data_IF_795624735430
#
_entry.id   IF_795624735430
#
_cell.length_a   1.000
_cell.length_b   1.000
_cell.length_c   1.000
_cell.angle_alpha   90.00
_cell.angle_beta   90.00
_cell.angle_gamma   90.00
#
_symmetry.space_group_name_H-M   'P 1'
#
loop_
_entity.id
_entity.type
_entity.pdbx_description
1 polymer ?
#
# COMPACT_ATOMS: atom_id res chain seq x y z
N UNK A 1 -6.63 39.46 15.45
CA UNK A 1 -6.22 37.77 15.57
C UNK A 1 -7.43 37.38 14.79
N UNK A 2 -6.87 36.72 13.04
CA UNK A 2 -7.95 35.88 12.63
C UNK A 2 -7.15 34.57 13.15
N UNK A 3 -7.31 33.69 13.43
CA UNK A 3 -6.65 32.21 13.69
C UNK A 3 -6.98 31.67 11.95
N UNK A 4 -6.16 31.58 11.61
CA UNK A 4 -6.70 30.87 10.48
C UNK A 4 -7.00 29.51 10.15
N UNK A 5 -8.29 29.07 10.43
CA UNK A 5 -8.70 27.18 10.91
C UNK A 5 -7.74 26.90 9.03
N UNK A 6 -6.74 26.39 9.12
CA UNK A 6 -5.62 25.57 8.28
C UNK A 6 -6.18 24.37 8.42
N UNK A 7 -7.02 24.08 7.56
CA UNK A 7 -7.61 22.40 7.65
C UNK A 7 -6.24 21.56 7.08
N UNK A 8 -5.80 20.93 8.07
CA UNK A 8 -4.95 20.14 8.41
C UNK A 8 -5.20 18.71 7.19
N UNK A 9 -4.21 19.04 6.15
CA UNK A 9 -4.31 18.30 4.77
C UNK A 9 -4.11 16.58 5.25
N UNK A 10 -5.41 15.66 5.18
CA UNK A 10 -5.33 14.67 5.55
C UNK A 10 -3.86 14.07 4.99
N UNK A 11 -3.21 13.00 5.64
CA UNK A 11 -1.62 12.21 5.24
C UNK A 11 -2.18 11.38 4.42
N UNK A 12 -1.37 11.36 3.44
CA UNK A 12 -1.85 10.66 1.96
C UNK A 12 -1.75 9.29 2.32
N UNK A 13 -1.24 8.68 3.67
CA UNK A 13 -0.86 7.06 3.89
C UNK A 13 -2.49 6.81 4.49
N UNK A 14 -3.58 8.09 5.03
CA UNK A 14 -4.58 7.49 5.40
C UNK A 14 -5.34 7.52 4.34
N UNK A 15 -5.65 8.41 3.27
CA UNK A 15 -5.74 8.37 2.01
C UNK A 15 -5.84 7.62 1.46
N UNK A 16 -4.87 6.37 1.39
CA UNK A 16 -4.39 5.09 0.16
C UNK A 16 -5.55 4.07 0.97
N UNK A 17 -5.41 4.23 2.29
CA UNK A 17 -5.17 2.86 3.06
C UNK A 17 -7.40 3.28 3.21
N UNK A 18 -7.92 4.35 2.83
CA UNK A 18 -9.13 3.82 3.02
C UNK A 18 -9.58 3.87 1.62
N UNK A 19 -9.12 4.25 0.46
CA UNK A 19 -9.12 4.44 -1.13
C UNK A 19 -9.18 2.40 -1.33
N UNK A 20 -8.03 1.98 -0.42
CA UNK A 20 -8.16 0.31 -0.94
C UNK A 20 -8.63 -0.68 0.40
N UNK A 21 -8.85 0.12 1.64
CA UNK A 21 -10.21 -0.19 1.87
C UNK A 21 -9.61 -1.26 3.16
N UNK A 22 -7.85 -0.72 3.63
CA UNK A 22 -6.79 -1.59 3.96
C UNK A 22 -6.97 -1.37 5.66
N UNK A 23 -7.52 0.10 5.81
CA UNK A 23 -6.91 0.50 7.25
C UNK A 23 -8.24 -0.37 8.14
N UNK A 24 -9.06 -0.98 8.43
CA UNK A 24 -10.03 -2.23 9.17
C UNK A 24 -8.65 -3.10 9.38
N UNK A 25 -8.01 -3.83 8.33
CA UNK A 25 -6.69 -4.60 8.45
C UNK A 25 -5.70 -4.59 9.22
N UNK A 26 -5.24 -3.26 9.04
CA UNK A 26 -4.17 -2.89 9.69
C UNK A 26 -4.20 -2.59 10.93
N UNK A 27 -5.46 -1.66 11.68
CA UNK A 27 -5.97 -1.42 12.69
C UNK A 27 -6.02 -2.73 13.41
N UNK A 28 -6.58 -4.09 12.89
CA UNK A 28 -6.76 -4.91 13.56
C UNK A 28 -5.45 -6.29 13.66
N UNK A 29 -4.69 -6.26 12.99
CA UNK A 29 -3.59 -6.69 12.98
C UNK A 29 -2.49 -5.62 14.13
N UNK A 30 -2.92 -4.61 14.32
CA UNK A 30 -1.59 -3.77 15.43
C UNK A 30 -2.60 -3.92 16.64
N UNK A 31 -3.40 -4.04 16.85
CA UNK A 31 -4.68 -4.64 18.17
C UNK A 31 -4.13 -6.34 18.48
N UNK A 32 -4.08 -7.01 17.68
CA UNK A 32 -3.64 -8.22 17.83
C UNK A 32 -2.17 -8.23 18.07
N UNK A 33 -1.25 -7.35 17.92
CA UNK A 33 0.19 -7.52 17.65
C UNK A 33 0.51 -6.98 19.38
N UNK A 34 -0.50 -5.92 19.87
CA UNK A 34 -0.40 -5.43 21.46
C UNK A 34 -1.26 -6.16 22.33
N UNK A 35 -1.45 -7.38 22.20
CA UNK A 35 -2.01 -9.00 22.33
C UNK A 35 -0.76 -9.52 22.65
N UNK A 36 0.17 -10.03 21.73
CA UNK A 36 0.77 -10.75 21.46
C UNK A 36 0.40 -11.78 21.28
N UNK A 37 -0.36 -11.59 20.27
CA UNK A 37 -1.39 -12.76 19.46
C UNK A 37 -0.44 -13.32 18.43
N UNK A 38 -0.30 -14.73 18.13
CA UNK A 38 -0.04 -15.01 16.85
C UNK A 38 -0.57 -15.00 16.14
N UNK A 39 -0.28 -15.16 14.41
CA UNK A 39 -0.67 -14.66 13.31
C UNK A 39 -0.43 -15.94 12.42
N UNK A 40 -1.66 -16.29 11.92
CA UNK A 40 -1.46 -17.75 11.19
C UNK A 40 -1.87 -17.37 9.44
N UNK A 41 -2.21 -16.37 9.39
CA UNK A 41 -2.44 -15.88 8.13
C UNK A 41 -1.91 -14.50 6.87
N UNK A 42 -0.37 -14.37 7.91
CA UNK A 42 -0.39 -12.87 7.05
C UNK A 42 0.10 -13.24 5.84
N UNK A 43 0.22 -14.63 5.05
CA UNK A 43 0.32 -14.66 3.64
C UNK A 43 -0.51 -13.85 3.01
N UNK A 44 -1.83 -14.46 3.02
CA UNK A 44 -3.29 -14.54 2.72
C UNK A 44 -3.52 -12.20 2.94
N UNK A 45 -3.19 -12.00 3.60
CA UNK A 45 -3.15 -10.42 3.62
C UNK A 45 -2.23 -9.82 2.72
N UNK A 46 -0.81 -10.54 2.86
CA UNK A 46 0.31 -9.72 1.98
C UNK A 46 0.41 -9.46 0.58
N UNK A 47 -0.64 -11.26 0.37
CA UNK A 47 -0.97 -11.44 -1.77
C UNK A 47 -2.58 -10.65 -1.78
N UNK A 48 -3.10 -10.34 -1.05
CA UNK A 48 -4.48 -9.46 -1.27
C UNK A 48 -4.04 -8.46 -2.01
N UNK A 49 -5.64 -8.30 -2.87
CA UNK A 49 -5.61 -7.40 -4.33
C UNK A 49 -5.44 -6.01 -3.69
N UNK A 50 -5.86 -5.88 -2.38
CA UNK A 50 -6.07 -4.28 -1.66
C UNK A 50 -4.46 -4.44 -0.93
N UNK A 51 -3.71 -5.01 -0.77
CA UNK A 51 -2.71 -4.95 -0.19
C UNK A 51 -1.09 -4.78 -1.23
N UNK A 52 -1.40 -5.69 -2.71
CA UNK A 52 -0.61 -4.88 -3.51
C UNK A 52 -0.61 -3.92 -4.19
N UNK A 53 -2.20 -3.25 -4.23
CA UNK A 53 -2.35 -2.26 -5.01
C UNK A 53 -2.34 -1.06 -3.93
N UNK A 54 -2.14 -0.89 -2.89
CA UNK A 54 -1.54 0.12 -1.64
C UNK A 54 0.16 -0.07 -1.69
N UNK A 55 0.68 -1.31 -2.00
CA UNK A 55 2.17 -1.22 -2.07
C UNK A 55 2.46 -0.68 -3.50
N UNK A 56 1.72 -0.82 -4.52
CA UNK A 56 2.09 -0.09 -5.99
C UNK A 56 1.86 1.28 -5.68
N UNK A 57 0.47 1.84 -5.03
CA UNK A 57 0.89 3.55 -4.76
C UNK A 57 1.50 3.91 -4.25
N UNK A 58 2.20 2.89 -3.32
CA UNK A 58 3.41 3.95 -2.36
C UNK A 58 4.43 3.80 -3.17
N UNK A 59 4.65 2.49 -3.54
CA UNK A 59 6.05 2.31 -4.41
C UNK A 59 6.39 3.07 -5.57
N UNK A 60 4.87 3.62 -6.16
CA UNK A 60 5.08 4.33 -7.61
C UNK A 60 5.88 5.19 -7.66
N UNK A 61 5.83 6.57 -6.66
CA UNK A 61 6.39 7.44 -6.52
C UNK A 61 7.60 7.92 -5.27
N UNK A 62 8.19 6.54 -4.99
CA UNK A 62 9.29 6.90 -3.71
C UNK A 62 10.39 6.99 -5.27
N UNK A 63 11.55 7.35 -4.66
CA UNK A 63 12.08 8.13 -5.03
C UNK A 63 13.38 7.02 -5.90
N UNK A 64 13.84 6.02 -5.26
CA UNK A 64 14.16 4.86 -6.50
C UNK A 64 13.44 3.81 -6.76
N UNK A 65 11.96 4.66 -7.54
CA UNK A 65 11.18 3.44 -8.16
C UNK A 65 11.64 3.91 -9.96
N UNK A 66 12.07 4.81 -10.30
CA UNK A 66 12.72 4.32 -11.33
C UNK A 66 14.26 4.08 -11.72
N UNK A 67 14.70 2.92 -10.26
CA UNK A 67 16.18 2.40 -10.67
C UNK A 67 15.26 1.02 -11.38
N UNK A 68 15.96 0.20 -11.72
CA UNK A 68 15.70 -0.81 -12.42
C UNK A 68 16.04 -2.24 -11.52
N UNK A 69 15.68 -3.05 -10.95
CA UNK A 69 15.35 -3.98 -10.24
C UNK A 69 16.36 -5.19 -10.85
N UNK A 70 16.45 -6.49 -10.72
CA UNK A 70 16.64 -7.58 -11.13
C UNK A 70 16.62 -8.22 -12.19
N UNK A 71 14.81 -7.75 -12.49
CA UNK A 71 13.87 -8.25 -13.34
C UNK A 71 14.38 -6.64 -14.25
N UNK A 72 14.21 -6.62 -15.63
CA UNK A 72 14.36 -5.59 -16.62
C UNK A 72 13.04 -4.56 -16.54
N UNK A 73 11.84 -4.78 -15.32
CA UNK A 73 11.15 -3.64 -15.93
C UNK A 73 11.74 -2.53 -14.57
N UNK A 74 10.96 -1.52 -14.49
CA UNK A 74 11.01 -0.22 -13.94
C UNK A 74 9.54 -0.20 -13.39
N UNK A 75 9.59 1.47 -12.57
CA UNK A 75 8.26 1.69 -12.37
C UNK A 75 7.71 2.04 -13.24
N UNK A 76 8.05 2.21 -14.49
CA UNK A 76 7.85 3.38 -15.80
C UNK A 76 7.22 2.05 -16.64
N UNK A 77 7.58 0.78 -16.61
CA UNK A 77 6.85 -0.45 -17.21
C UNK A 77 5.64 -0.57 -16.56
N UNK A 78 5.58 -0.88 -15.24
CA UNK A 78 4.66 -0.95 -14.12
C UNK A 78 3.56 -0.28 -14.16
N UNK A 79 3.61 0.90 -14.85
CA UNK A 79 2.82 2.04 -14.68
C UNK A 79 1.79 1.81 -15.98
N UNK A 80 2.14 0.85 -17.04
CA UNK A 80 1.42 0.94 -18.09
C UNK A 80 0.67 -0.65 -17.90
N UNK A 81 0.55 -1.14 -16.91
CA UNK A 81 0.00 -2.05 -16.62
C UNK A 81 -0.97 -1.81 -15.61
N UNK A 82 -2.56 -3.03 -15.96
CA UNK A 82 -3.80 -2.75 -15.55
C UNK A 82 -3.24 -3.21 -14.14
N UNK A 83 -4.53 -2.83 -13.36
CA UNK A 83 -4.63 -3.39 -11.69
C UNK A 83 -4.37 -4.89 -12.05
N UNK A 84 -5.18 -5.08 -12.49
CA UNK A 84 -5.50 -6.82 -12.41
C UNK A 84 -3.92 -7.24 -12.97
N UNK A 85 -2.73 -6.74 -14.07
CA UNK A 85 -2.29 -7.28 -14.18
C UNK A 85 -1.11 -7.30 -12.87
N UNK A 86 -0.82 -6.10 -12.44
CA UNK A 86 -0.10 -6.08 -11.24
C UNK A 86 -0.02 -6.99 -10.23
N UNK A 87 -1.13 -7.46 -9.93
CA UNK A 87 -2.00 -8.25 -8.85
C UNK A 87 -1.48 -9.71 -9.32
N UNK A 88 -1.79 -10.01 -10.28
CA UNK A 88 -1.19 -11.33 -10.82
C UNK A 88 0.24 -11.52 -11.36
N UNK A 89 1.21 -10.50 -11.85
CA UNK A 89 2.41 -10.36 -11.61
C UNK A 89 2.86 -10.63 -9.92
N UNK A 90 2.52 -10.29 -9.41
CA UNK A 90 3.36 -9.95 -7.96
C UNK A 90 2.60 -11.77 -7.19
N UNK A 91 1.84 -12.28 -7.95
CA UNK A 91 0.92 -13.28 -7.40
C UNK A 91 1.48 -14.90 -7.81
N UNK A 92 2.34 -15.04 -9.24
CA UNK A 92 3.44 -15.86 -9.30
C UNK A 92 4.41 -15.41 -9.14
#
# INVERSE_FOLDING_TARGET
MIRENQEKKKKDTLRYNEYYGTQKTFDNLYARAKREENFYKLYEIIISEENILLAYRTIKTNRGSTTRGSNSYTIKDIKQWSEAEIVEYVRK
#
